data_IF_568792986007
#
_entry.id   IF_568792986007
#
_cell.length_a   1.000
_cell.length_b   1.000
_cell.length_c   1.000
_cell.angle_alpha   90.00
_cell.angle_beta   90.00
_cell.angle_gamma   90.00
#
_symmetry.space_group_name_H-M   'P 1'
#
loop_
_entity.id
_entity.type
_entity.pdbx_description
1 polymer ?
#
# COMPACT_ATOMS: atom_id res chain seq x y z
N UNK A 1 -3.20 0.40 -27.98
CA UNK A 1 -2.43 1.70 -26.97
C UNK A 1 -2.08 1.55 -25.80
N UNK A 2 -0.67 0.87 -25.15
CA UNK A 2 0.13 1.21 -24.54
C UNK A 2 -0.38 1.63 -23.61
N UNK A 3 -0.90 2.19 -22.20
CA UNK A 3 -1.11 3.06 -21.43
C UNK A 3 0.25 3.11 -20.32
N UNK A 4 0.87 4.44 -20.94
CA UNK A 4 1.79 4.83 -19.84
C UNK A 4 1.70 5.25 -18.93
N UNK A 5 2.17 4.65 -17.50
CA UNK A 5 2.09 4.34 -16.65
C UNK A 5 3.13 5.12 -15.44
N UNK A 6 2.62 6.07 -15.17
CA UNK A 6 3.19 7.86 -14.94
C UNK A 6 2.46 8.35 -13.50
N UNK A 7 3.81 8.47 -12.41
CA UNK A 7 3.03 9.29 -11.48
C UNK A 7 1.77 10.12 -11.51
N UNK A 8 1.12 10.34 -10.46
CA UNK A 8 -0.08 11.24 -10.54
C UNK A 8 0.16 12.58 -10.19
N UNK A 9 0.08 14.03 -11.23
CA UNK A 9 0.62 15.20 -10.88
C UNK A 9 -0.15 15.92 -9.38
N UNK A 10 -0.08 17.08 -9.00
CA UNK A 10 0.29 17.08 -7.80
C UNK A 10 -1.73 17.98 -7.97
N UNK A 11 -2.53 18.09 -9.13
CA UNK A 11 -3.45 18.52 -9.28
C UNK A 11 -4.66 17.07 -9.84
N UNK A 12 -3.62 16.26 -10.13
CA UNK A 12 -4.61 14.84 -9.97
C UNK A 12 -4.85 14.90 -8.83
N UNK A 13 -3.83 14.36 -8.41
CA UNK A 13 -4.10 14.04 -6.82
C UNK A 13 -5.14 14.59 -5.82
N UNK A 14 -5.21 16.09 -5.52
CA UNK A 14 -6.18 17.25 -5.13
C UNK A 14 -7.62 16.66 -5.66
N UNK A 15 -7.68 16.13 -7.08
CA UNK A 15 -9.03 16.29 -7.40
C UNK A 15 -9.56 14.44 -7.03
N UNK A 16 -8.53 13.47 -7.16
CA UNK A 16 -8.64 12.55 -6.13
C UNK A 16 -8.90 12.25 -5.03
N UNK A 17 -7.89 13.09 -4.45
CA UNK A 17 -8.90 12.74 -2.82
C UNK A 17 -9.68 13.62 -2.25
N UNK A 18 -10.50 14.94 -2.73
CA UNK A 18 -11.56 15.38 -3.09
C UNK A 18 -12.73 15.01 -3.26
N UNK A 19 -12.94 14.57 -4.42
CA UNK A 19 -14.05 13.67 -5.23
C UNK A 19 -13.91 12.41 -5.44
N UNK A 20 -13.38 11.53 -5.44
CA UNK A 20 -12.97 10.13 -5.33
C UNK A 20 -12.41 9.31 -4.51
N UNK A 21 -11.98 9.65 -2.93
CA UNK A 21 -11.03 8.96 -2.28
C UNK A 21 -12.19 9.19 -1.43
N UNK A 22 -12.54 8.07 -0.30
CA UNK A 22 -13.08 7.95 0.50
C UNK A 22 -12.13 6.70 1.74
N UNK A 23 -12.66 7.24 2.78
CA UNK A 23 -11.72 6.15 4.17
C UNK A 23 -12.06 4.94 4.33
N UNK A 24 -13.46 4.41 3.36
CA UNK A 24 -13.96 3.50 3.29
C UNK A 24 -13.21 2.33 2.22
N UNK A 25 -12.65 2.88 1.35
CA UNK A 25 -11.75 2.50 0.42
C UNK A 25 -10.42 2.08 1.42
N UNK A 26 -10.07 2.54 2.66
CA UNK A 26 -8.88 1.86 3.52
C UNK A 26 -9.47 0.59 4.12
N UNK A 27 -8.74 -0.47 3.97
CA UNK A 27 -9.19 -1.88 4.06
C UNK A 27 -9.85 -2.04 5.62
N UNK A 28 -10.76 -3.15 6.08
CA UNK A 28 -11.39 -3.17 7.25
C UNK A 28 -10.26 -3.18 8.20
N UNK A 29 -9.76 -4.01 7.78
CA UNK A 29 -8.23 -4.83 8.93
C UNK A 29 -7.28 -3.27 9.34
N UNK A 30 -7.07 -2.86 8.47
CA UNK A 30 -6.27 -1.64 8.42
C UNK A 30 -7.18 -0.24 9.67
N UNK A 31 -8.30 -0.43 8.94
CA UNK A 31 -9.55 0.72 9.77
C UNK A 31 -9.73 0.05 11.18
N UNK A 32 -9.60 -0.70 11.72
CA UNK A 32 -10.23 -1.52 12.77
C UNK A 32 -8.68 -1.60 14.26
N UNK A 33 -7.58 -0.96 13.21
CA UNK A 33 -6.35 -1.06 14.44
C UNK A 33 -5.65 0.34 13.99
N UNK A 34 -6.39 0.93 13.77
CA UNK A 34 -5.80 2.25 13.55
C UNK A 34 -4.58 3.15 14.61
N UNK A 35 -5.25 2.30 16.24
CA UNK A 35 -4.51 3.06 17.16
C UNK A 35 -2.99 2.50 17.90
N UNK A 36 -3.31 1.00 16.93
CA UNK A 36 -1.73 0.19 17.21
C UNK A 36 -0.97 0.36 16.28
N UNK A 37 -0.92 1.03 14.99
CA UNK A 37 -0.20 0.95 14.17
C UNK A 37 0.79 2.47 13.89
N UNK A 38 1.99 2.46 13.30
CA UNK A 38 2.34 3.57 12.76
C UNK A 38 2.13 3.87 11.15
N UNK A 39 1.54 5.03 10.91
CA UNK A 39 1.54 6.10 9.77
C UNK A 39 2.74 6.57 9.13
N UNK A 40 3.01 6.30 7.86
CA UNK A 40 3.69 7.01 7.20
C UNK A 40 3.57 7.72 5.84
N UNK A 41 3.31 9.17 5.53
CA UNK A 41 3.24 9.50 4.14
C UNK A 41 4.33 10.28 3.57
N UNK A 42 4.47 10.06 2.68
CA UNK A 42 5.21 10.64 1.12
C UNK A 42 4.26 11.72 0.66
N UNK A 43 5.18 12.70 0.53
CA UNK A 43 4.80 14.24 0.27
C UNK A 43 4.92 14.70 -0.87
N UNK A 44 6.00 13.95 -1.15
CA UNK A 44 7.06 14.40 -2.92
C UNK A 44 7.16 13.24 -3.48
N UNK A 45 7.12 12.14 -3.35
CA UNK A 45 7.35 10.83 -4.33
C UNK A 45 8.76 10.61 -3.91
N UNK A 46 9.24 10.45 -2.94
CA UNK A 46 10.93 10.12 -2.81
C UNK A 46 11.22 9.35 -1.40
N UNK A 47 9.62 8.87 -1.09
CA UNK A 47 9.72 7.92 0.06
C UNK A 47 9.06 8.97 1.44
N UNK A 48 8.87 7.93 2.16
CA UNK A 48 7.74 8.19 3.38
C UNK A 48 8.68 9.38 4.22
N UNK A 49 8.21 10.75 3.87
CA UNK A 49 9.17 11.68 4.82
C UNK A 49 8.25 12.54 6.12
N UNK A 50 7.24 12.25 5.91
CA UNK A 50 6.09 12.16 7.17
C UNK A 50 5.68 11.03 7.95
N UNK A 51 6.45 11.04 9.08
CA UNK A 51 6.22 9.37 9.93
C UNK A 51 5.67 9.31 11.03
N UNK A 52 5.73 8.58 11.82
CA UNK A 52 5.17 8.50 13.26
C UNK A 52 3.78 8.47 13.38
N UNK A 53 2.69 8.71 13.03
CA UNK A 53 1.37 9.18 12.99
C UNK A 53 0.50 7.88 13.69
N UNK A 54 -0.12 8.29 14.93
CA UNK A 54 -1.13 7.42 14.80
C UNK A 54 -2.50 7.78 14.66
N UNK A 55 -4.02 7.36 14.21
CA UNK A 55 -4.88 7.57 14.33
C UNK A 55 -6.06 7.37 15.12
N UNK A 56 -6.81 7.73 16.06
CA UNK A 56 -7.34 7.22 16.66
C UNK A 56 -8.80 7.35 16.24
N UNK A 57 -9.22 7.04 15.24
CA UNK A 57 -10.26 6.70 14.24
C UNK A 57 -10.37 7.42 12.79
N UNK A 58 -11.06 6.55 11.96
CA UNK A 58 -11.38 6.74 10.62
C UNK A 58 -11.53 8.55 10.54
N UNK A 59 -12.46 8.94 10.74
CA UNK A 59 -12.68 10.74 10.36
C UNK A 59 -10.97 11.80 10.90
N UNK A 60 -10.31 11.04 12.05
CA UNK A 60 -9.14 11.78 12.18
C UNK A 60 -7.98 11.46 10.69
N UNK A 61 -7.62 10.13 10.35
CA UNK A 61 -7.48 9.34 9.18
C UNK A 61 -8.04 10.58 7.62
N UNK A 62 -9.48 10.24 7.47
CA UNK A 62 -10.09 11.30 6.30
C UNK A 62 -9.64 12.30 6.62
N UNK A 63 -9.61 13.30 7.49
CA UNK A 63 -9.34 14.99 7.79
C UNK A 63 -7.70 14.45 7.26
N UNK A 64 -6.89 14.15 7.69
CA UNK A 64 -5.33 13.93 7.83
C UNK A 64 -4.99 13.99 5.88
N UNK A 65 -5.75 12.52 5.42
CA UNK A 65 -5.13 12.49 4.04
C UNK A 65 -6.24 13.42 3.06
N UNK A 66 -7.21 13.78 3.40
CA UNK A 66 -7.87 15.14 2.46
C UNK A 66 -7.31 16.62 2.68
N UNK A 67 -6.62 16.90 3.79
CA UNK A 67 -6.15 17.89 3.87
C UNK A 67 -4.08 18.25 3.09
N UNK A 68 -4.23 16.71 3.90
CA UNK A 68 -2.44 16.50 3.00
C UNK A 68 -2.28 16.10 1.56
N UNK A 69 -3.22 15.13 1.25
CA UNK A 69 -3.09 14.94 -0.63
C UNK A 69 -1.83 13.93 -0.40
N UNK A 70 -1.21 12.81 0.38
CA UNK A 70 -0.12 13.15 -0.41
C UNK A 70 0.25 12.51 -1.20
N UNK A 71 1.20 11.88 -1.60
CA UNK A 71 2.04 10.88 -2.92
C UNK A 71 1.56 9.78 -2.54
N UNK A 72 1.91 9.59 -1.44
CA UNK A 72 1.35 7.72 -1.38
C UNK A 72 1.30 8.10 0.57
N UNK A 73 0.76 6.71 0.98
CA UNK A 73 0.25 6.35 2.09
C UNK A 73 0.52 5.05 2.36
N UNK A 74 1.09 5.04 4.19
CA UNK A 74 1.84 3.36 4.46
C UNK A 74 0.99 3.46 5.35
N UNK A 75 0.96 2.46 5.84
CA UNK A 75 0.87 1.73 7.52
C UNK A 75 1.95 0.52 8.16
N UNK A 76 2.17 0.56 9.18
CA UNK A 76 2.71 -0.55 9.22
C UNK A 76 2.65 -1.95 9.65
N UNK A 77 2.91 -2.79 9.08
CA UNK A 77 2.34 -4.61 8.99
C UNK A 77 3.13 -4.72 10.77
N UNK A 78 3.73 -4.44 11.44
CA UNK A 78 3.63 -4.56 12.97
C UNK A 78 2.42 -3.57 13.45
N UNK A 79 2.38 -4.56 14.61
CA UNK A 79 0.64 -3.50 15.49
C UNK A 79 2.14 -3.13 16.96
N UNK A 80 1.81 -1.96 17.06
CA UNK A 80 2.59 -1.94 18.89
C UNK A 80 1.82 -1.21 19.89
N UNK A 81 2.37 -0.85 21.21
CA UNK A 81 1.58 -0.28 22.13
C UNK A 81 1.95 1.02 22.43
N UNK A 82 2.83 1.66 21.47
CA UNK A 82 3.13 2.52 21.17
C UNK A 82 3.80 2.85 19.98
N UNK A 83 2.63 3.35 18.72
CA UNK A 83 2.52 2.80 17.62
C UNK A 83 4.23 4.40 16.87
N UNK A 84 3.55 5.41 17.13
CA UNK A 84 4.70 6.90 16.88
C UNK A 84 6.02 6.76 17.57
N UNK A 85 6.26 6.04 18.59
CA UNK A 85 7.76 5.43 19.26
C UNK A 85 8.46 3.87 18.28
N UNK A 86 7.05 3.35 17.67
CA UNK A 86 7.64 1.94 17.18
C UNK A 86 7.93 1.14 18.62
N UNK A 87 7.97 1.13 19.57
CA UNK A 87 7.83 0.24 21.02
C UNK A 87 6.40 -0.25 21.31
N UNK A 88 7.04 -1.03 22.03
CA UNK A 88 5.66 -2.28 22.67
C UNK A 88 5.59 -2.97 21.41
N UNK A 89 6.07 -4.17 20.58
CA UNK A 89 5.92 -4.66 19.02
C UNK A 89 5.18 -5.85 19.92
N UNK A 90 3.69 -5.87 19.35
CA UNK A 90 2.71 -7.06 19.91
C UNK A 90 2.55 -8.36 18.84
N UNK A 91 2.66 -8.22 17.30
CA UNK A 91 2.38 -9.49 16.88
C UNK A 91 2.84 -8.10 15.24
N UNK A 92 2.92 -9.02 14.41
CA UNK A 92 2.84 -8.58 12.77
C UNK A 92 1.76 -9.37 11.95
N UNK A 93 1.08 -8.57 10.55
CA UNK A 93 0.63 -9.83 9.84
C UNK A 93 1.78 -10.52 8.91
N UNK A 94 1.24 -11.64 8.25
CA UNK A 94 2.04 -11.97 7.39
C UNK A 94 2.11 -11.95 5.94
N UNK A 95 3.09 -10.66 5.68
CA UNK A 95 3.31 -9.89 4.30
C UNK A 95 3.90 -10.67 3.05
N UNK A 96 3.65 -10.66 1.99
CA UNK A 96 4.25 -10.88 1.12
C UNK A 96 4.52 -9.89 -0.09
N UNK A 97 5.52 -9.50 -0.39
CA UNK A 97 5.85 -7.88 -1.10
C UNK A 97 6.32 -8.89 -2.38
N UNK A 98 5.62 -8.57 -3.69
CA UNK A 98 5.62 -8.91 -4.96
C UNK A 98 5.96 -7.59 -5.96
N UNK A 99 7.16 -7.21 -6.11
CA UNK A 99 8.00 -5.92 -7.15
C UNK A 99 7.87 -6.75 -8.12
N UNK A 100 7.46 -5.85 -9.21
CA UNK A 100 7.33 -6.47 -10.89
C UNK A 100 8.66 -6.33 -11.18
N UNK A 101 9.57 -5.32 -10.91
CA UNK A 101 11.34 -4.63 -11.58
C UNK A 101 11.77 -5.87 -10.64
N UNK A 102 11.58 -6.87 -10.12
CA UNK A 102 12.73 -7.82 -9.54
C UNK A 102 12.28 -9.50 -9.96
N UNK A 103 11.10 -9.36 -10.90
CA UNK A 103 10.75 -10.26 -11.22
C UNK A 103 11.77 -11.15 -12.32
N UNK A 104 12.38 -12.51 -11.70
CA UNK A 104 13.75 -13.03 -12.17
C UNK A 104 13.49 -13.22 -14.16
N UNK A 105 12.34 -13.57 -14.53
CA UNK A 105 12.08 -13.83 -15.71
C UNK A 105 10.70 -12.82 -16.11
N UNK A 106 11.21 -11.69 -16.76
CA UNK A 106 10.52 -10.58 -17.79
C UNK A 106 9.93 -11.02 -18.92
N UNK A 107 8.59 -11.04 -19.22
CA UNK A 107 8.18 -11.10 -20.25
C UNK A 107 7.83 -10.07 -21.57
N UNK A 108 9.19 -9.12 -21.15
CA UNK A 108 8.82 -7.45 -21.95
C UNK A 108 10.30 -7.15 -21.89
N UNK A 109 10.96 -6.27 -22.75
CA UNK A 109 12.13 -5.87 -22.45
C UNK A 109 11.74 -4.57 -21.84
N UNK A 110 11.81 -4.57 -21.05
CA UNK A 110 11.73 -2.85 -19.98
C UNK A 110 13.12 -3.06 -19.43
N UNK A 111 14.05 -1.92 -19.38
CA UNK A 111 14.85 -1.96 -18.68
C UNK A 111 14.46 -2.25 -16.95
N UNK A 112 15.88 -1.97 -16.85
CA UNK A 112 16.17 -2.06 -15.14
C UNK A 112 15.71 -0.87 -13.92
N UNK A 113 14.75 -1.80 -13.44
CA UNK A 113 13.85 -0.79 -12.60
C UNK A 113 12.57 0.17 -13.51
N UNK A 114 12.49 -0.42 -14.55
CA UNK A 114 11.31 0.35 -15.46
C UNK A 114 10.63 -0.73 -15.18
N UNK A 115 8.56 -0.77 -15.46
CA UNK A 115 7.57 -1.24 -15.40
C UNK A 115 6.81 -0.60 -16.27
N UNK A 116 6.22 -2.20 -16.68
CA UNK A 116 5.13 -1.69 -17.64
C UNK A 116 3.87 -2.76 -17.50
N UNK A 117 2.71 -2.50 -18.30
CA UNK A 117 1.35 -3.19 -18.25
C UNK A 117 1.99 -4.88 -18.10
N UNK A 118 2.68 -5.29 -19.01
CA UNK A 118 3.03 -6.51 -19.05
C UNK A 118 3.65 -7.16 -17.57
N UNK A 119 4.72 -6.36 -17.48
CA UNK A 119 5.53 -6.40 -15.61
C UNK A 119 4.51 -6.76 -15.08
N UNK A 120 3.23 -5.90 -14.68
CA UNK A 120 2.25 -5.81 -13.57
C UNK A 120 1.32 -7.00 -14.19
N UNK A 121 0.85 -7.43 -15.07
CA UNK A 121 0.58 -8.38 -15.16
C UNK A 121 0.94 -9.65 -14.43
N UNK A 122 2.35 -9.92 -15.14
CA UNK A 122 3.16 -11.04 -14.29
C UNK A 122 3.15 -10.78 -12.98
N UNK A 123 3.47 -9.85 -12.27
CA UNK A 123 3.41 -9.58 -10.72
C UNK A 123 2.27 -10.10 -10.34
N UNK A 124 1.21 -9.95 -11.20
CA UNK A 124 -0.14 -10.12 -10.59
C UNK A 124 -0.53 -11.57 -10.66
N UNK A 125 -0.41 -12.18 -12.01
CA UNK A 125 -0.06 -13.63 -12.02
C UNK A 125 0.84 -14.61 -10.57
N UNK A 126 1.55 -14.23 -10.35
CA UNK A 126 2.67 -14.95 -9.33
C UNK A 126 2.03 -14.31 -7.75
N UNK A 127 1.58 -12.71 -7.59
CA UNK A 127 1.25 -12.72 -5.87
C UNK A 127 -0.39 -13.85 -6.13
N UNK A 128 -1.42 -14.01 -7.29
CA UNK A 128 -2.44 -14.97 -7.47
C UNK A 128 -2.12 -16.48 -6.67
N UNK A 129 -1.41 -16.87 -7.37
CA UNK A 129 -0.41 -18.36 -7.32
C UNK A 129 -0.16 -18.12 -6.11
N UNK A 130 0.50 -17.38 -5.10
CA UNK A 130 1.05 -17.05 -3.68
C UNK A 130 -0.39 -17.19 -2.74
N UNK A 131 -1.46 -16.85 -3.20
CA UNK A 131 -2.82 -16.45 -2.65
C UNK A 131 -3.56 -18.11 -2.53
N UNK A 132 -3.72 -18.61 -3.81
CA UNK A 132 -3.82 -20.37 -4.00
C UNK A 132 -3.19 -20.92 -3.14
N UNK A 133 -1.90 -21.20 -3.16
CA UNK A 133 -0.88 -21.92 -1.95
C UNK A 133 -0.97 -21.55 -0.58
N UNK A 134 -1.63 -20.13 -0.39
CA UNK A 134 -1.96 -19.79 1.37
C UNK A 134 -2.83 -20.45 1.49
N UNK A 135 -4.37 -20.45 0.46
CA UNK A 135 -5.39 -20.41 0.76
C UNK A 135 -5.42 -21.97 1.04
N UNK A 136 -5.04 -22.78 -0.24
CA UNK A 136 -5.40 -23.88 -0.45
C UNK A 136 -4.44 -24.96 0.09
N UNK A 137 -3.03 -24.93 0.25
CA UNK A 137 -2.38 -25.71 0.99
C UNK A 137 -1.89 -25.22 2.63
N UNK A 138 -2.35 -23.82 3.00
CA UNK A 138 -1.88 -23.67 4.28
C UNK A 138 -3.52 -23.64 4.61
N UNK A 139 -4.88 -23.28 4.27
CA UNK A 139 -5.81 -22.84 4.56
C UNK A 139 -6.45 -21.75 5.57
N UNK A 140 -5.52 -20.98 4.68
CA UNK A 140 -5.76 -19.30 5.22
C UNK A 140 -6.56 -18.78 4.37
N UNK A 141 -7.39 -18.11 4.92
CA UNK A 141 -8.88 -17.55 4.82
C UNK A 141 -9.31 -15.90 4.45
N UNK A 142 -8.33 -15.21 5.58
CA UNK A 142 -8.68 -13.94 5.61
C UNK A 142 -7.06 -13.12 4.81
N UNK A 143 -7.01 -13.54 3.40
CA UNK A 143 -5.70 -12.97 2.61
C UNK A 143 -6.38 -11.66 1.85
N UNK A 144 -5.84 -10.65 2.04
CA UNK A 144 -5.96 -9.45 1.32
C UNK A 144 -4.93 -9.36 0.07
N UNK A 145 -5.51 -8.98 -0.73
CA UNK A 145 -4.50 -8.79 -2.14
C UNK A 145 -4.49 -6.77 -2.23
N UNK A 146 -3.41 -6.18 -2.35
CA UNK A 146 -3.19 -4.71 -2.08
C UNK A 146 -2.18 -4.65 -3.25
N UNK A 147 -3.02 -3.44 -4.11
CA UNK A 147 -1.76 -2.98 -5.19
C UNK A 147 -1.05 -1.74 -4.87
N UNK A 148 0.07 -1.49 -4.26
CA UNK A 148 1.04 -0.43 -4.15
C UNK A 148 0.50 0.82 -4.98
N UNK A 149 0.53 0.79 -6.34
CA UNK A 149 0.72 1.71 -7.51
C UNK A 149 1.43 2.27 -8.00
N UNK A 150 2.46 1.78 -7.55
CA UNK A 150 4.51 2.04 -7.65
C UNK A 150 4.64 1.14 -9.03
#
# INVERSE_FOLDING_TARGET
MSVELKPASKYERKIFYKEEWNVKDVPDFIRNSLTSREFGFDHYGNGPNDRYKVFVDDLRLKRFIKVKQPFAAYCSVAFYDKPNQRKGWQKSELVFDVDAKDIPIRTCDCAEGEVCEKCLNQAKEIVLMIRDVLSGDFGLTNINLIYSGR
#
